data_IF_059999474434
#
_entry.id   IF_059999474434
#
_cell.length_a   1.000
_cell.length_b   1.000
_cell.length_c   1.000
_cell.angle_alpha   90.00
_cell.angle_beta   90.00
_cell.angle_gamma   90.00
#
_symmetry.space_group_name_H-M   'P 1'
#
loop_
_entity.id
_entity.type
_entity.pdbx_description
1 polymer ?
#
# COMPACT_ATOMS: atom_id res chain seq x y z
N UNK A 1 12.68 6.44 34.81
CA UNK A 1 11.38 6.98 33.66
C UNK A 1 10.70 5.46 33.61
N UNK A 2 9.11 5.16 34.79
CA UNK A 2 8.54 4.34 34.48
C UNK A 2 8.17 3.71 33.60
N UNK A 3 7.31 2.76 33.34
CA UNK A 3 6.16 2.38 32.09
C UNK A 3 4.56 2.94 32.92
N UNK A 4 4.57 3.81 33.85
CA UNK A 4 3.71 4.49 34.20
C UNK A 4 3.78 5.71 34.03
N UNK A 5 4.76 6.74 34.04
CA UNK A 5 4.97 7.70 33.40
C UNK A 5 4.28 8.18 32.02
N UNK A 6 4.96 6.65 31.30
CA UNK A 6 4.44 6.89 29.57
C UNK A 6 3.14 7.05 29.57
N UNK A 7 2.09 6.11 30.71
CA UNK A 7 0.76 6.20 30.38
C UNK A 7 -0.24 7.25 30.25
N UNK A 8 0.58 8.48 31.21
CA UNK A 8 0.11 9.99 31.57
C UNK A 8 0.27 10.97 30.65
N UNK A 9 1.04 10.50 29.25
CA UNK A 9 1.20 10.96 27.80
C UNK A 9 0.00 10.91 26.43
N UNK A 10 -0.16 9.34 26.79
CA UNK A 10 -0.79 9.09 25.42
C UNK A 10 -2.60 9.40 26.01
N UNK A 11 -3.03 9.62 24.33
CA UNK A 11 -4.37 9.93 24.28
C UNK A 11 -5.20 8.59 24.60
N UNK A 12 -5.99 8.99 26.02
CA UNK A 12 -7.38 8.13 26.79
C UNK A 12 -8.02 7.58 25.26
N UNK A 13 -8.42 6.15 25.68
CA UNK A 13 -9.34 5.18 24.92
C UNK A 13 -10.60 5.73 24.71
N UNK A 14 -10.54 6.68 25.58
CA UNK A 14 -12.12 7.67 25.50
C UNK A 14 -11.94 8.78 24.56
N UNK A 15 -10.67 9.11 24.24
CA UNK A 15 -10.42 10.18 23.76
C UNK A 15 -10.38 9.95 22.37
N UNK A 16 -9.88 8.93 22.09
CA UNK A 16 -9.56 8.27 20.42
C UNK A 16 -10.94 7.71 20.67
N UNK A 17 -11.79 7.41 21.02
CA UNK A 17 -13.21 7.23 20.77
C UNK A 17 -13.85 7.88 20.42
N UNK A 18 -14.08 9.46 20.86
CA UNK A 18 -14.74 10.35 20.67
C UNK A 18 -13.77 11.17 19.13
N UNK A 19 -12.96 11.19 19.63
CA UNK A 19 -12.28 11.32 18.40
C UNK A 19 -12.97 10.66 16.84
N UNK A 20 -12.87 9.22 16.82
CA UNK A 20 -13.22 8.24 16.05
C UNK A 20 -14.70 8.31 15.07
N UNK A 21 -15.62 8.93 16.87
CA UNK A 21 -16.85 9.17 16.50
C UNK A 21 -17.21 10.36 15.39
N UNK A 22 -16.35 11.56 15.57
CA UNK A 22 -16.68 12.97 15.31
C UNK A 22 -16.05 12.66 14.04
N UNK A 23 -14.81 12.31 13.43
CA UNK A 23 -14.65 11.64 11.99
C UNK A 23 -15.48 10.94 11.63
N UNK A 24 -15.95 10.04 12.02
CA UNK A 24 -17.27 9.48 11.65
C UNK A 24 -18.54 10.20 11.30
N UNK A 25 -18.81 10.91 11.62
CA UNK A 25 -19.80 12.29 11.89
C UNK A 25 -19.39 12.80 10.65
N UNK A 26 -18.14 13.63 11.03
CA UNK A 26 -18.52 14.99 9.64
C UNK A 26 -17.38 14.45 8.35
N UNK A 27 -17.09 13.41 8.20
CA UNK A 27 -16.03 13.33 6.93
C UNK A 27 -16.96 12.17 6.15
N UNK A 28 -18.07 11.81 6.67
CA UNK A 28 -18.95 10.75 5.33
C UNK A 28 -18.34 9.51 5.06
N UNK A 29 -17.28 8.76 6.18
CA UNK A 29 -16.76 7.55 6.01
C UNK A 29 -18.09 6.37 5.46
N UNK A 30 -17.36 5.46 4.40
CA UNK A 30 -18.29 4.66 4.65
C UNK A 30 -18.08 3.91 5.60
N UNK A 31 -19.08 2.79 6.21
CA UNK A 31 -19.23 1.77 6.41
C UNK A 31 -19.22 0.22 5.50
N UNK A 32 -18.38 0.14 5.34
CA UNK A 32 -17.28 -0.75 4.94
C UNK A 32 -17.99 -2.41 5.69
N UNK A 33 -18.87 -2.95 4.88
CA UNK A 33 -19.25 -4.12 5.64
C UNK A 33 -18.05 -5.20 5.71
N UNK A 34 -17.47 -5.04 7.30
CA UNK A 34 -16.30 -6.67 7.07
C UNK A 34 -16.75 -7.13 6.11
N UNK A 35 -15.90 -8.07 5.45
CA UNK A 35 -16.61 -8.98 4.77
C UNK A 35 -16.09 -10.41 5.95
N UNK A 36 -17.29 -10.95 6.69
CA UNK A 36 -17.08 -12.04 7.30
C UNK A 36 -16.02 -13.32 7.13
N UNK A 37 -14.31 -13.22 7.33
CA UNK A 37 -13.64 -14.04 7.07
C UNK A 37 -13.94 -15.50 8.14
N UNK A 38 -14.79 -16.29 7.41
CA UNK A 38 -14.79 -17.73 8.18
C UNK A 38 -13.53 -18.34 7.80
N UNK A 39 -12.28 -17.95 8.41
CA UNK A 39 -11.34 -19.12 9.04
C UNK A 39 -10.14 -19.35 9.27
N UNK A 40 -9.80 -19.74 10.45
CA UNK A 40 -8.37 -19.68 10.52
C UNK A 40 -6.65 -19.16 10.76
N UNK A 41 -6.71 -18.66 11.44
CA UNK A 41 -5.04 -18.08 11.39
C UNK A 41 -4.62 -18.25 13.12
N UNK A 42 -3.80 -18.44 13.68
CA UNK A 42 -3.19 -18.67 14.72
C UNK A 42 -2.15 -18.01 14.53
N UNK A 43 -2.23 -16.18 14.28
CA UNK A 43 -1.70 -15.11 14.22
C UNK A 43 -2.09 -14.46 14.94
N UNK A 44 -2.91 -14.27 16.01
CA UNK A 44 -3.83 -13.81 16.85
C UNK A 44 -3.19 -13.38 17.92
N UNK A 45 -1.99 -14.07 18.43
CA UNK A 45 -1.60 -14.04 19.95
C UNK A 45 -0.63 -12.57 19.69
N UNK A 46 -0.87 -11.89 19.39
CA UNK A 46 0.24 -10.55 19.31
C UNK A 46 -0.68 -8.93 19.02
N UNK A 47 -1.91 -9.41 18.74
CA UNK A 47 -3.21 -8.61 18.72
C UNK A 47 -3.30 -7.98 20.04
N UNK A 48 -2.91 -6.59 20.32
CA UNK A 48 -3.22 -5.59 21.59
C UNK A 48 -4.63 -5.25 21.22
N UNK A 49 -5.22 -5.60 22.29
CA UNK A 49 -6.92 -6.15 22.52
C UNK A 49 -7.22 -4.27 21.99
N UNK A 50 -6.85 -3.08 22.08
CA UNK A 50 -6.76 -1.73 22.06
C UNK A 50 -6.83 -0.93 20.29
N UNK A 51 -7.22 -1.55 19.60
CA UNK A 51 -7.35 -1.17 18.40
C UNK A 51 -8.59 -0.67 17.44
N UNK A 52 -8.90 1.01 18.18
CA UNK A 52 -9.79 1.34 18.01
C UNK A 52 -9.80 1.40 16.29
N UNK A 53 -11.29 0.60 15.72
CA UNK A 53 -11.40 0.77 14.25
C UNK A 53 -11.50 2.16 13.28
N UNK A 54 -10.27 2.50 13.14
CA UNK A 54 -10.07 3.59 12.48
C UNK A 54 -10.79 4.05 10.96
N UNK A 55 -11.87 4.65 10.30
CA UNK A 55 -12.27 4.21 9.34
C UNK A 55 -11.37 4.68 7.84
N UNK A 56 -11.26 4.29 6.97
CA UNK A 56 -10.10 4.82 5.99
C UNK A 56 -11.43 5.19 5.31
N UNK A 57 -10.76 6.73 4.53
CA UNK A 57 -11.22 7.94 3.97
C UNK A 57 -11.82 7.20 2.56
N UNK A 58 -12.94 7.19 1.84
CA UNK A 58 -13.92 7.03 0.85
C UNK A 58 -12.52 7.10 -0.25
N UNK A 59 -11.96 8.41 -0.48
CA UNK A 59 -10.60 8.47 -1.55
C UNK A 59 -9.48 8.00 -2.06
N UNK A 60 -9.63 7.77 -0.52
CA UNK A 60 -7.62 6.56 0.00
C UNK A 60 -8.16 5.24 -0.56
N UNK A 61 -9.73 4.58 -0.40
CA UNK A 61 -9.78 3.39 -1.02
C UNK A 61 -10.02 3.33 -2.01
N UNK A 62 -10.69 4.52 -2.83
CA UNK A 62 -11.00 4.77 -4.37
C UNK A 62 -9.66 4.64 -5.07
N UNK A 63 -8.80 5.17 -4.80
CA UNK A 63 -7.08 5.35 -4.66
C UNK A 63 -6.38 3.64 -4.84
N UNK A 64 -6.58 3.20 -4.23
CA UNK A 64 -6.35 1.66 -3.80
C UNK A 64 -5.93 1.03 -4.77
N UNK A 65 -7.97 0.73 -4.05
CA UNK A 65 -8.90 -0.12 -5.39
C UNK A 65 -8.47 0.30 -7.29
N UNK A 66 -8.13 1.62 -7.26
CA UNK A 66 -7.73 1.91 -8.64
C UNK A 66 -6.59 1.28 -9.38
N UNK A 67 -5.64 1.44 -8.94
CA UNK A 67 -4.04 0.96 -8.65
C UNK A 67 -3.90 -0.51 -8.25
N UNK A 68 -4.69 -1.02 -7.66
CA UNK A 68 -5.11 -2.70 -7.48
C UNK A 68 -5.51 -3.41 -8.66
N UNK A 69 -6.45 -2.52 -9.47
CA UNK A 69 -6.73 -3.21 -10.65
C UNK A 69 -6.14 -3.41 -11.45
N UNK A 70 -5.06 -3.28 -11.39
CA UNK A 70 -3.67 -2.83 -12.89
C UNK A 70 -2.26 -3.36 -11.96
N UNK A 71 -1.93 -4.01 -11.20
CA UNK A 71 -0.47 -4.00 -10.67
C UNK A 71 0.55 -4.16 -11.65
N UNK A 72 0.61 -4.39 -12.85
CA UNK A 72 1.62 -4.40 -14.04
C UNK A 72 1.82 -2.52 -14.23
N UNK A 73 0.44 -1.94 -14.03
CA UNK A 73 0.61 -1.06 -14.77
C UNK A 73 0.43 0.21 -13.52
N UNK A 74 1.53 -0.11 -13.12
CA UNK A 74 1.93 1.08 -12.33
C UNK A 74 2.78 2.74 -13.05
N UNK A 75 2.30 3.31 -13.00
CA UNK A 75 2.67 4.23 -13.37
C UNK A 75 2.64 5.58 -12.36
N UNK A 76 4.34 5.79 -12.16
CA UNK A 76 4.31 6.82 -10.85
C UNK A 76 3.35 7.95 -10.88
N UNK A 77 2.50 8.38 -9.70
CA UNK A 77 1.27 9.49 -9.41
C UNK A 77 2.51 10.72 -9.66
N UNK A 78 1.77 11.87 -10.67
CA UNK A 78 1.97 13.01 -10.04
C UNK A 78 1.49 13.35 -9.14
N UNK A 79 2.57 13.88 -8.49
CA UNK A 79 3.05 14.64 -6.86
C UNK A 79 1.97 15.55 -6.79
N UNK A 80 1.03 16.42 -6.23
CA UNK A 80 1.24 17.73 -5.89
C UNK A 80 2.52 18.57 -5.95
N UNK A 81 2.37 19.88 -6.83
CA UNK A 81 3.15 20.59 -7.13
C UNK A 81 3.70 21.41 -6.27
N UNK A 82 2.91 21.45 -4.97
CA UNK A 82 3.20 21.75 -3.81
C UNK A 82 4.77 21.05 -3.08
N UNK A 83 5.02 19.76 -3.63
CA UNK A 83 5.59 19.03 -3.20
C UNK A 83 6.78 19.17 -3.82
N UNK A 84 6.93 20.17 -5.14
CA UNK A 84 8.38 20.01 -6.08
C UNK A 84 9.61 19.92 -4.98
N UNK A 85 9.56 20.65 -4.43
CA UNK A 85 10.94 21.33 -3.63
C UNK A 85 11.93 19.57 -2.85
N UNK A 86 10.58 18.89 -2.40
CA UNK A 86 11.16 17.89 -1.92
C UNK A 86 11.27 16.25 -3.02
N UNK A 87 11.12 17.03 -4.34
CA UNK A 87 10.98 15.66 -5.37
C UNK A 87 12.43 16.19 -5.85
N UNK A 88 13.61 17.21 -5.86
CA UNK A 88 14.63 17.08 -6.12
C UNK A 88 15.60 16.79 -5.10
N UNK A 89 15.45 16.67 -4.06
CA UNK A 89 15.75 16.26 -2.84
C UNK A 89 15.58 14.56 -2.73
N UNK A 90 14.75 13.73 -3.02
CA UNK A 90 14.39 12.69 -3.00
C UNK A 90 15.05 12.05 -4.54
N UNK A 91 15.20 12.91 -5.39
CA UNK A 91 15.75 12.85 -7.02
C UNK A 91 16.88 12.28 -6.73
N UNK A 92 17.86 12.75 -5.40
CA UNK A 92 18.86 12.39 -5.38
C UNK A 92 19.23 10.42 -4.79
N UNK A 93 18.11 10.29 -3.81
CA UNK A 93 17.85 8.96 -2.99
C UNK A 93 16.69 7.83 -4.22
N UNK A 94 16.35 8.33 -4.97
CA UNK A 94 15.43 8.13 -5.98
C UNK A 94 16.14 7.06 -7.56
N UNK A 95 17.38 7.66 -7.78
CA UNK A 95 18.49 6.28 -7.99
C UNK A 95 18.38 5.35 -7.55
N UNK A 96 17.83 4.21 -7.94
CA UNK A 96 17.88 2.75 -7.86
C UNK A 96 19.17 2.80 -7.49
N UNK A 97 18.64 2.02 -5.74
CA UNK A 97 20.02 1.53 -5.16
C UNK A 97 20.69 0.37 -5.88
N UNK A 98 21.73 0.55 -6.49
CA UNK A 98 22.20 -0.29 -7.55
C UNK A 98 23.22 -1.49 -6.53
N UNK A 99 22.97 -2.38 -7.33
CA UNK A 99 23.77 -3.83 -7.02
C UNK A 99 25.34 -3.38 -6.90
N UNK A 100 25.94 -3.56 -5.51
CA UNK A 100 27.39 -3.47 -5.60
C UNK A 100 27.71 -4.80 -6.61
N UNK A 101 29.40 -3.16 -7.36
CA UNK A 101 29.82 -4.25 -8.64
C UNK A 101 30.53 -5.47 -7.92
N UNK A 102 31.20 -5.90 -6.71
CA UNK A 102 31.76 -6.60 -6.19
C UNK A 102 30.49 -8.29 -6.16
N UNK A 103 29.52 -7.90 -5.46
CA UNK A 103 27.89 -8.50 -5.18
C UNK A 103 27.91 -9.25 -6.95
N UNK A 104 27.69 -8.37 -8.12
CA UNK A 104 26.81 -8.20 -9.10
C UNK A 104 28.38 -9.43 -9.87
N UNK A 105 29.37 -9.23 -9.22
CA UNK A 105 30.78 -10.23 -10.13
C UNK A 105 30.43 -11.07 -9.58
N UNK A 106 30.36 -11.54 -8.25
CA UNK A 106 30.39 -12.46 -7.29
C UNK A 106 29.07 -13.62 -7.97
N UNK A 107 28.07 -12.98 -7.97
CA UNK A 107 26.97 -13.80 -8.63
C UNK A 107 27.23 -13.79 -10.63
N UNK A 108 27.77 -13.43 -10.90
CA UNK A 108 28.36 -13.84 -12.31
C UNK A 108 29.17 -15.14 -12.29
N UNK A 109 30.20 -14.81 -11.24
CA UNK A 109 31.16 -15.93 -11.14
C UNK A 109 30.71 -17.37 -10.68
N UNK A 110 29.60 -17.19 -9.73
CA UNK A 110 29.03 -18.46 -9.11
C UNK A 110 27.78 -19.43 -9.68
N UNK A 111 27.28 -18.21 -10.60
CA UNK A 111 26.01 -19.48 -10.97
C UNK A 111 26.06 -20.29 -11.61
N UNK A 112 25.94 -21.63 -11.50
CA UNK A 112 26.43 -23.40 -11.88
C UNK A 112 24.89 -23.06 -12.63
N UNK A 113 24.50 -24.12 -13.06
CA UNK A 113 23.35 -24.53 -14.30
C UNK A 113 22.78 -24.51 -15.23
N UNK A 114 22.09 -25.39 -16.12
CA UNK A 114 21.52 -25.04 -16.94
C UNK A 114 19.95 -24.69 -17.12
N UNK A 115 19.38 -24.83 -15.36
CA UNK A 115 17.94 -24.22 -15.30
C UNK A 115 18.43 -22.35 -14.90
N UNK A 116 18.76 -21.92 -14.79
CA UNK A 116 19.10 -20.13 -15.07
C UNK A 116 18.58 -19.82 -16.10
N UNK A 117 18.23 -19.66 -17.07
CA UNK A 117 17.50 -19.18 -18.23
C UNK A 117 15.92 -18.69 -17.84
N UNK A 118 15.65 -19.52 -17.28
CA UNK A 118 14.06 -19.32 -17.13
C UNK A 118 13.53 -18.64 -15.47
N UNK A 119 14.51 -19.21 -14.69
CA UNK A 119 14.39 -18.50 -13.35
C UNK A 119 15.36 -16.80 -13.80
N UNK A 120 16.06 -16.83 -14.33
CA UNK A 120 16.24 -15.42 -15.21
C UNK A 120 15.62 -14.20 -15.66
N UNK A 121 14.60 -15.13 -16.60
CA UNK A 121 13.12 -14.22 -16.65
C UNK A 121 12.67 -13.53 -15.83
N UNK A 122 12.30 -14.51 -14.58
CA UNK A 122 11.21 -14.42 -13.62
C UNK A 122 12.01 -13.79 -12.84
N UNK A 123 13.27 -13.40 -12.13
CA UNK A 123 13.63 -12.84 -11.66
C UNK A 123 13.97 -11.63 -12.06
N UNK A 124 14.47 -11.23 -13.19
CA UNK A 124 14.21 -10.20 -14.19
C UNK A 124 13.07 -9.37 -13.99
N UNK A 125 11.95 -10.36 -14.29
CA UNK A 125 10.27 -9.38 -13.99
C UNK A 125 10.05 -8.92 -12.33
N UNK A 126 10.65 -9.63 -11.60
CA UNK A 126 10.64 -9.58 -10.07
C UNK A 126 11.72 -8.14 -9.61
N UNK A 127 12.48 -8.04 -10.12
CA UNK A 127 13.82 -7.39 -10.08
C UNK A 127 13.05 -5.64 -10.92
N UNK A 128 12.90 -5.34 -11.95
CA UNK A 128 12.03 -4.42 -12.52
C UNK A 128 10.76 -4.11 -11.73
N UNK A 129 9.77 -5.30 -11.46
CA UNK A 129 8.95 -4.49 -10.38
C UNK A 129 9.04 -4.26 -9.16
N UNK A 130 10.05 -4.17 -8.23
CA UNK A 130 10.60 -4.26 -6.75
C UNK A 130 11.26 -2.67 -7.35
N UNK A 131 11.89 -2.33 -8.53
CA UNK A 131 12.47 -1.20 -8.56
C UNK A 131 11.56 -0.46 -8.72
N UNK A 132 10.41 -0.29 -8.64
CA UNK A 132 9.00 0.67 -8.30
C UNK A 132 8.37 0.95 -7.42
N UNK A 133 8.54 -0.27 -6.35
CA UNK A 133 8.36 -0.20 -4.76
C UNK A 133 9.06 1.08 -4.19
N UNK A 134 10.25 1.31 -4.65
CA UNK A 134 11.73 2.39 -4.20
C UNK A 134 10.75 3.89 -4.47
N UNK A 135 10.57 3.86 -5.40
CA UNK A 135 10.22 5.42 -5.56
C UNK A 135 8.97 6.04 -4.85
N UNK A 136 8.16 5.01 -4.61
CA UNK A 136 6.95 5.13 -3.85
C UNK A 136 7.00 5.27 -2.43
N UNK A 137 7.99 4.33 -1.95
CA UNK A 137 8.20 4.46 -0.69
C UNK A 137 9.26 5.81 -0.48
N UNK A 138 10.13 5.86 -0.98
CA UNK A 138 10.76 7.52 -1.11
C UNK A 138 9.83 8.70 -1.08
N UNK A 139 8.85 8.57 -1.95
CA UNK A 139 7.65 9.68 -2.23
C UNK A 139 6.72 9.90 -1.04
N UNK A 140 6.29 8.68 -0.10
CA UNK A 140 5.62 8.18 1.15
C UNK A 140 6.70 8.92 1.92
N UNK A 141 7.72 8.32 2.17
CA UNK A 141 9.21 9.27 3.29
C UNK A 141 8.82 10.45 3.03
N UNK A 142 9.08 11.30 2.16
CA UNK A 142 9.26 12.92 1.80
C UNK A 142 8.08 13.61 2.13
N UNK A 143 6.29 12.80 2.10
CA UNK A 143 5.54 13.49 2.21
C UNK A 143 5.00 12.98 4.15
N UNK A 144 5.41 11.93 4.62
CA UNK A 144 5.33 11.88 6.22
C UNK A 144 6.39 13.21 6.34
N UNK A 145 7.82 13.42 6.01
CA UNK A 145 8.91 14.19 6.89
C UNK A 145 8.44 15.86 6.61
N UNK A 146 7.37 16.45 5.47
CA UNK A 146 6.74 17.36 5.45
C UNK A 146 5.20 17.44 6.56
N UNK A 147 4.59 16.50 6.00
CA UNK A 147 3.80 16.22 7.23
C UNK A 147 4.04 16.44 8.88
N UNK A 148 5.31 15.82 9.23
CA UNK A 148 5.72 15.69 10.24
C UNK A 148 5.93 17.52 11.06
N UNK A 149 6.75 18.15 9.88
CA UNK A 149 7.44 19.53 10.10
C UNK A 149 5.71 20.46 10.05
N UNK A 150 5.31 20.10 9.27
CA UNK A 150 3.72 21.00 9.07
C UNK A 150 2.78 20.97 10.39
N UNK A 151 2.65 19.29 10.88
CA UNK A 151 2.00 19.33 12.58
C UNK A 151 3.17 19.94 13.51
N UNK A 152 3.92 20.09 12.92
CA UNK A 152 4.73 20.82 14.52
C UNK A 152 4.70 21.96 14.31
N UNK A 153 4.53 22.67 13.18
CA UNK A 153 4.01 24.19 13.28
C UNK A 153 2.99 24.79 13.44
N UNK A 154 1.63 23.76 12.90
CA UNK A 154 0.35 23.45 13.55
C UNK A 154 0.22 24.19 14.96
N UNK A 155 0.96 23.09 15.26
CA UNK A 155 0.51 22.62 17.25
C UNK A 155 0.96 24.13 17.71
N UNK A 156 2.69 24.83 17.77
CA UNK A 156 3.10 25.97 18.02
C UNK A 156 1.43 27.42 17.45
N UNK A 157 1.32 27.64 16.46
CA UNK A 157 0.74 28.43 16.04
C UNK A 157 -1.21 27.95 16.29
N UNK A 158 -1.33 27.05 16.73
CA UNK A 158 -2.92 26.97 17.50
C UNK A 158 -2.65 26.95 19.11
N UNK A 159 -1.09 26.92 19.26
CA UNK A 159 -0.71 27.70 20.95
C UNK A 159 -0.30 29.17 21.18
N UNK A 160 -0.01 29.67 19.87
CA UNK A 160 -0.21 31.34 19.65
C UNK A 160 -1.39 31.67 19.48
N UNK A 161 -2.62 31.20 19.30
CA UNK A 161 -4.14 31.25 18.90
C UNK A 161 -4.24 31.72 19.95
N UNK A 162 -4.18 30.66 20.95
CA UNK A 162 -4.80 30.38 22.09
C UNK A 162 -4.50 31.41 23.42
N UNK A 163 -3.18 31.50 23.25
CA UNK A 163 -2.39 32.80 24.26
C UNK A 163 -2.95 34.24 23.32
N UNK A 164 -3.24 34.64 21.83
CA UNK A 164 -4.15 35.47 21.50
C UNK A 164 -5.10 36.13 22.00
N UNK A 165 -5.99 34.73 21.46
CA UNK A 165 -7.54 35.16 22.35
C UNK A 165 -7.88 35.32 23.35
N UNK A 166 -6.88 34.72 24.30
CA UNK A 166 -6.55 35.59 26.02
C UNK A 166 -6.47 37.01 26.06
N UNK A 167 -6.03 37.33 25.05
CA UNK A 167 -5.83 38.83 24.68
C UNK A 167 -6.55 39.52 23.76
N UNK A 168 -7.61 39.49 23.58
CA UNK A 168 -8.59 39.52 22.64
C UNK A 168 -8.02 40.39 21.77
N UNK A 169 -6.59 40.08 20.93
CA UNK A 169 -5.91 40.15 19.60
C UNK A 169 -6.56 39.84 18.35
N UNK A 170 -6.58 40.64 17.20
CA UNK A 170 -6.97 40.09 16.14
C UNK A 170 -6.19 38.73 15.80
N UNK A 171 -6.50 38.19 15.14
CA UNK A 171 -6.09 36.40 15.26
C UNK A 171 -6.31 35.54 13.69
N UNK A 172 -7.42 36.88 12.71
CA UNK A 172 -7.46 36.59 11.07
C UNK A 172 -6.64 35.99 10.67
N UNK A 173 -4.88 36.71 10.40
CA UNK A 173 -3.88 36.22 9.78
C UNK A 173 -3.30 34.82 10.00
N UNK A 174 -3.39 34.48 11.59
CA UNK A 174 -3.21 33.02 12.45
C UNK A 174 -4.32 31.92 11.50
N UNK A 175 -5.29 32.17 11.95
CA UNK A 175 -6.29 31.36 11.40
C UNK A 175 -6.53 30.88 9.73
N UNK A 176 -6.38 32.06 8.98
CA UNK A 176 -5.84 31.72 7.72
C UNK A 176 -4.49 30.88 7.46
N UNK A 177 -3.61 31.13 8.12
CA UNK A 177 -2.45 30.16 7.86
C UNK A 177 -3.02 29.15 8.56
N UNK A 178 -3.35 28.57 9.66
CA UNK A 178 -3.78 27.56 10.16
C UNK A 178 -4.58 26.42 9.51
N UNK A 179 -5.66 27.34 8.33
CA UNK A 179 -6.54 26.62 7.15
C UNK A 179 -5.77 26.22 6.63
N UNK A 180 -4.65 27.67 5.52
CA UNK A 180 -4.04 26.60 5.13
C UNK A 180 -3.03 25.66 4.90
N UNK A 181 -2.21 25.60 6.29
CA UNK A 181 -1.31 24.36 7.08
C UNK A 181 -2.25 23.12 7.06
N UNK A 182 -3.83 23.04 6.96
CA UNK A 182 -4.39 22.08 7.33
C UNK A 182 -4.56 21.15 5.96
N UNK A 183 -5.07 22.34 4.83
CA UNK A 183 -5.34 21.75 3.47
C UNK A 183 -3.84 21.07 3.24
N UNK A 184 -3.32 21.44 3.08
CA UNK A 184 -1.81 20.67 2.64
C UNK A 184 -1.21 19.94 3.50
N UNK A 185 -1.36 19.58 4.61
CA UNK A 185 -1.73 18.22 5.89
C UNK A 185 -2.43 17.33 4.45
N UNK A 186 -3.80 17.74 4.61
CA UNK A 186 -4.39 16.93 3.77
C UNK A 186 -3.93 16.41 2.69
N UNK A 187 -3.70 17.45 1.79
CA UNK A 187 -3.30 17.11 0.65
C UNK A 187 -1.76 15.96 0.62
N UNK A 188 -1.26 16.36 1.52
CA UNK A 188 -0.06 15.23 1.85
C UNK A 188 -0.11 13.86 1.96
N UNK A 189 -1.43 14.06 3.50
CA UNK A 189 -1.18 12.44 3.74
C UNK A 189 -2.15 12.06 2.29
N UNK A 190 -3.12 12.14 1.65
CA UNK A 190 -3.19 11.82 0.30
C UNK A 190 -2.34 11.65 -0.14
N UNK A 191 -1.52 12.41 -0.56
CA UNK A 191 -0.22 11.56 -1.52
C UNK A 191 0.45 10.77 -0.84
N UNK A 192 0.81 10.48 0.01
CA UNK A 192 0.95 9.38 1.48
C UNK A 192 0.21 7.96 0.47
N UNK A 193 -1.14 8.49 0.68
CA UNK A 193 -1.92 7.26 0.07
C UNK A 193 -1.47 6.59 -1.09
N UNK A 194 -1.75 7.63 -1.63
CA UNK A 194 -1.26 7.25 -3.60
C UNK A 194 0.09 6.42 -3.69
N UNK A 195 1.37 6.91 -3.02
CA UNK A 195 2.37 6.96 -2.90
C UNK A 195 2.36 5.16 -2.42
N UNK A 196 1.87 4.72 -1.27
CA UNK A 196 1.27 3.44 -0.88
C UNK A 196 0.74 2.50 -1.64
N UNK A 197 -0.15 3.22 -2.32
CA UNK A 197 -0.87 2.03 -3.02
C UNK A 197 -0.06 1.64 -4.58
N UNK A 198 0.56 2.41 -4.54
CA UNK A 198 1.62 2.48 -5.87
C UNK A 198 2.74 1.20 -4.96
N UNK A 199 3.40 1.57 -4.26
CA UNK A 199 4.38 0.19 -3.88
C UNK A 199 3.61 -1.30 -3.31
N UNK A 200 2.21 -0.86 -2.68
CA UNK A 200 1.63 -2.19 -2.38
C UNK A 200 1.56 -3.00 -3.72
N UNK A 201 0.57 -2.36 -4.77
CA UNK A 201 0.48 -2.79 -6.36
C UNK A 201 1.96 -3.51 -6.72
N UNK A 202 3.04 -2.73 -6.35
CA UNK A 202 4.35 -3.59 -6.90
C UNK A 202 4.46 -4.63 -6.45
N UNK A 203 4.52 -4.51 -5.17
CA UNK A 203 4.71 -6.20 -4.21
C UNK A 203 4.06 -7.24 -4.66
N UNK A 204 2.45 -6.94 -4.89
CA UNK A 204 1.45 -7.86 -5.31
C UNK A 204 1.91 -8.20 -6.54
N UNK A 205 2.42 -7.09 -7.52
CA UNK A 205 2.91 -7.72 -8.70
C UNK A 205 3.87 -8.91 -8.72
N UNK A 206 4.88 -8.38 -8.10
CA UNK A 206 6.22 -8.82 -7.48
C UNK A 206 6.03 -10.80 -6.97
N UNK A 207 4.79 -10.75 -6.14
CA UNK A 207 4.55 -12.13 -5.38
C UNK A 207 3.69 -12.70 -6.54
N UNK A 208 2.48 -12.25 -7.23
CA UNK A 208 2.26 -13.29 -8.18
C UNK A 208 3.54 -14.01 -9.23
N UNK A 209 4.14 -12.68 -9.76
CA UNK A 209 5.72 -13.74 -10.22
C UNK A 209 6.08 -14.71 -9.74
N UNK A 210 6.59 -14.41 -8.51
CA UNK A 210 6.93 -15.28 -7.27
C UNK A 210 6.08 -16.99 -7.56
N UNK A 211 4.99 -16.38 -7.10
CA UNK A 211 4.01 -17.66 -6.92
C UNK A 211 3.47 -18.27 -8.13
N UNK A 212 3.59 -17.44 -9.37
CA UNK A 212 2.83 -18.29 -10.46
C UNK A 212 4.41 -19.14 -10.96
N UNK A 213 5.68 -18.87 -10.74
CA UNK A 213 6.76 -19.23 -11.48
C UNK A 213 6.99 -20.44 -10.97
N UNK A 214 6.45 -20.88 -10.31
CA UNK A 214 6.58 -23.16 -9.91
C UNK A 214 5.36 -23.63 -10.18
N UNK A 215 4.07 -22.80 -10.79
CA UNK A 215 3.35 -23.61 -10.87
C UNK A 215 3.05 -23.98 -12.46
N UNK A 216 3.00 -25.27 -12.19
CA UNK A 216 3.33 -26.02 -13.66
C UNK A 216 1.99 -26.01 -14.28
N UNK A 217 1.91 -25.12 -15.29
CA UNK A 217 0.91 -24.87 -15.93
C UNK A 217 1.11 -24.18 -17.03
N UNK A 218 0.06 -24.42 -18.44
CA UNK A 218 0.66 -23.75 -19.42
C UNK A 218 0.86 -22.01 -19.22
N UNK A 219 1.29 -21.65 -20.45
CA UNK A 219 1.72 -20.38 -20.15
C UNK A 219 0.43 -19.28 -20.24
N UNK A 220 -0.58 -19.75 -21.43
CA UNK A 220 -1.62 -18.88 -21.25
C UNK A 220 -2.56 -18.68 -19.88
N UNK A 221 -2.47 -19.85 -19.12
CA UNK A 221 -2.88 -20.17 -17.44
C UNK A 221 -2.18 -18.80 -16.82
N UNK A 222 -1.08 -19.25 -16.86
CA UNK A 222 -0.59 -18.21 -15.87
C UNK A 222 -0.33 -16.68 -16.14
N UNK A 223 -0.02 -16.29 -17.51
CA UNK A 223 -0.47 -14.96 -17.89
C UNK A 223 -2.08 -14.38 -17.62
N UNK A 224 -2.89 -15.25 -17.86
CA UNK A 224 -4.30 -15.13 -17.51
C UNK A 224 -4.42 -14.93 -15.63
N UNK A 225 -3.45 -15.10 -14.99
CA UNK A 225 -3.48 -15.20 -13.48
C UNK A 225 -2.76 -13.96 -13.16
N UNK A 226 -1.99 -13.65 -13.70
CA UNK A 226 -1.13 -12.64 -13.84
C UNK A 226 -1.64 -10.95 -13.72
N UNK A 227 -2.91 -10.95 -14.77
CA UNK A 227 -4.10 -10.39 -14.95
C UNK A 227 -5.08 -9.85 -14.51
N UNK A 228 -5.67 -10.97 -13.29
CA UNK A 228 -6.54 -10.49 -12.09
C UNK A 228 -6.25 -9.32 -11.59
N UNK A 229 -7.39 -8.56 -11.35
CA UNK A 229 -7.23 -7.56 -10.10
C UNK A 229 -7.22 -7.76 -8.91
N UNK A 230 -6.38 -7.17 -8.23
CA UNK A 230 -5.92 -7.50 -6.55
C UNK A 230 -6.99 -6.82 -5.90
N UNK A 231 -7.79 -8.09 -4.72
CA UNK A 231 -9.24 -7.38 -4.11
C UNK A 231 -8.46 -6.92 -2.46
N UNK A 232 -7.10 -6.83 -2.17
CA UNK A 232 -6.51 -6.96 -0.79
C UNK A 232 -6.95 -7.79 0.11
N UNK A 233 -7.34 -8.70 0.07
CA UNK A 233 -7.41 -9.86 1.30
C UNK A 233 -6.33 -11.06 0.96
N UNK A 234 -6.17 -11.33 -0.10
CA UNK A 234 -5.47 -12.63 -0.84
C UNK A 234 -4.74 -12.10 -2.18
N UNK A 235 -3.81 -13.12 -2.50
CA UNK A 235 -3.54 -12.72 -3.68
C UNK A 235 -4.19 -12.30 -5.17
N UNK A 236 -4.77 -13.66 -4.94
CA UNK A 236 -5.75 -14.18 -5.96
C UNK A 236 -7.13 -14.14 -5.81
N UNK A 237 -7.48 -13.91 -4.84
CA UNK A 237 -9.33 -13.92 -4.49
C UNK A 237 -9.87 -15.50 -4.56
N UNK A 238 -11.02 -15.82 -4.42
CA UNK A 238 -12.14 -16.64 -5.38
C UNK A 238 -11.89 -16.61 -6.60
N UNK A 239 -11.76 -15.43 -7.74
CA UNK A 239 -11.59 -15.26 -9.06
C UNK A 239 -10.05 -16.46 -9.27
N UNK A 240 -9.50 -17.24 -8.84
CA UNK A 240 -8.42 -18.03 -9.07
C UNK A 240 -9.20 -19.44 -8.78
N UNK A 241 -9.41 -19.30 -7.98
CA UNK A 241 -10.44 -20.52 -7.62
C UNK A 241 -11.69 -21.10 -8.37
N UNK A 242 -12.15 -20.00 -9.26
CA UNK A 242 -13.63 -20.54 -10.03
C UNK A 242 -12.98 -20.44 -11.12
N UNK A 243 -11.60 -19.91 -11.65
CA UNK A 243 -11.25 -19.96 -13.00
C UNK A 243 -10.57 -21.42 -12.95
N UNK A 244 -9.62 -21.94 -12.17
CA UNK A 244 -9.28 -23.13 -12.08
C UNK A 244 -10.50 -24.09 -12.08
N UNK A 245 -11.69 -24.06 -11.15
CA UNK A 245 -12.48 -25.20 -11.09
C UNK A 245 -13.42 -25.26 -12.86
N UNK A 246 -13.29 -24.02 -13.48
CA UNK A 246 -13.93 -24.09 -14.77
C UNK A 246 -13.26 -25.35 -15.63
N UNK A 247 -11.93 -24.42 -15.38
CA UNK A 247 -10.70 -25.83 -16.10
C UNK A 247 -10.85 -27.26 -15.99
N UNK A 248 -11.01 -27.39 -14.65
CA UNK A 248 -11.16 -28.99 -14.57
C UNK A 248 -12.36 -29.56 -14.34
N UNK A 249 -13.42 -28.84 -14.74
CA UNK A 249 -14.58 -29.17 -14.93
C UNK A 249 -14.64 -29.26 -16.74
N UNK A 250 -13.90 -28.82 -17.86
CA UNK A 250 -13.75 -29.10 -18.63
C UNK A 250 -12.99 -29.92 -18.94
N UNK A 251 -11.89 -30.04 -18.18
CA UNK A 251 -10.68 -31.40 -19.01
C UNK A 251 -11.79 -32.82 -18.24
N UNK A 252 -12.44 -32.64 -16.97
CA UNK A 252 -13.36 -33.73 -17.07
C UNK A 252 -14.49 -34.25 -17.78
N UNK A 253 -15.02 -33.33 -19.05
CA UNK A 253 -15.95 -33.10 -20.23
C UNK A 253 -14.98 -33.82 -21.49
N UNK A 254 -14.11 -32.83 -21.57
CA UNK A 254 -13.64 -33.71 -22.41
C UNK A 254 -12.53 -34.99 -22.34
N UNK A 255 -12.54 -35.27 -21.20
CA UNK A 255 -12.10 -36.91 -20.98
C UNK A 255 -12.67 -37.99 -21.39
N UNK A 256 -14.54 -37.40 -20.92
CA UNK A 256 -15.69 -38.46 -21.08
C UNK A 256 -16.09 -38.58 -22.32
N UNK A 257 -15.46 -37.57 -23.23
CA UNK A 257 -16.07 -37.20 -24.95
C UNK A 257 -15.11 -37.96 -25.29
N UNK A 258 -13.59 -38.83 -25.20
CA UNK A 258 -12.31 -39.38 -25.76
C UNK A 258 -13.15 -41.11 -25.26
N UNK A 259 -14.02 -41.57 -24.28
CA UNK A 259 -14.59 -42.60 -24.08
C UNK A 259 -15.49 -43.37 -24.80
N UNK A 260 -15.96 -42.65 -26.27
CA UNK A 260 -16.90 -43.49 -26.39
C UNK A 260 -16.17 -44.71 -27.65
N UNK A 261 -16.22 -46.11 -27.80
CA UNK A 261 -15.68 -46.32 -28.75
C UNK A 261 -16.30 -46.18 -30.49
N UNK A 262 -15.96 -45.59 -31.18
CA UNK A 262 -16.36 -46.25 -32.52
C UNK A 262 -16.75 -47.38 -32.93
N UNK A 263 -18.07 -47.26 -33.19
CA UNK A 263 -18.45 -48.17 -34.18
C UNK A 263 -18.15 -48.28 -35.92
#
# INVERSE_FOLDING_TARGET
MSLEDLKGKYISNDMLSGLTHHLKENMGFLEDEVPETSSGSLLRQFQCSTLVDVPVHACIHKVNKRKWKDPYKITMPRFNAKLQPLQDMLKKLQDSIPVDSFAASLVGHTSLAEDAVIRDAVHKKVDVTLKKVYPGAHLALGAGIYGKYLAQSLISDLKFLHCALDKSSDCSGILELIECELEFLSDVTFDVGRASALSGGACVAARWNLVLHDWKTNAAQRSSALWMPFQGSVLFGTELEEKLNRIFKEKKHCSSLKSLPGD
#
